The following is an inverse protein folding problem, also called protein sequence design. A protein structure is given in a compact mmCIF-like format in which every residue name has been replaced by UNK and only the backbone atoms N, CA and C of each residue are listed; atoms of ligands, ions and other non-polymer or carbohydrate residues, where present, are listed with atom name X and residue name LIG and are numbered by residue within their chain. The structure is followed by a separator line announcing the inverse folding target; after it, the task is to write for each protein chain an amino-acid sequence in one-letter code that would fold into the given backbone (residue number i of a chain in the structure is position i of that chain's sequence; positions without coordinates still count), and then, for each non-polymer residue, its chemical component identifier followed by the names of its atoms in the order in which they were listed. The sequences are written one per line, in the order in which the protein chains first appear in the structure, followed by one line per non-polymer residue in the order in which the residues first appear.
data_IF_291524273602
#
_entry.id   IF_291524273602
#
_cell.length_a   1.000
_cell.length_b   1.000
_cell.length_c   1.000
_cell.angle_alpha   90.00
_cell.angle_beta   90.00
_cell.angle_gamma   90.00
#
_symmetry.space_group_name_H-M   'P 1'
#
loop_
_entity.id
_entity.type
_entity.pdbx_description
1 polymer ?
#
# COMPACT_ATOMS: atom_id res chain seq x y z
N UNK A 1 4.43 -13.17 -5.94
CA UNK A 1 5.51 -12.20 -6.49
C UNK A 1 7.29 -13.50 -5.75
N UNK A 2 8.39 -13.89 -6.34
CA UNK A 2 8.86 -14.45 -5.84
C UNK A 2 10.10 -13.88 -6.20
N UNK A 3 10.80 -13.30 -4.54
CA UNK A 3 12.38 -12.88 -4.42
C UNK A 3 13.19 -13.49 -4.76
N UNK A 4 14.06 -12.91 -4.80
CA UNK A 4 15.53 -14.04 -4.85
C UNK A 4 15.53 -15.23 -3.65
N UNK A 5 15.44 -14.41 -2.80
CA UNK A 5 15.67 -15.48 -1.63
C UNK A 5 14.38 -15.39 -1.02
N UNK A 6 13.25 -14.96 -1.11
CA UNK A 6 12.38 -15.50 -0.29
C UNK A 6 10.93 -15.58 -1.11
N UNK A 7 10.50 -16.89 -1.19
CA UNK A 7 9.41 -17.51 -1.92
C UNK A 7 7.52 -16.48 -1.49
N UNK A 8 7.17 -15.42 -1.84
CA UNK A 8 5.91 -15.28 -1.75
C UNK A 8 4.25 -15.56 -2.90
N UNK A 9 3.84 -16.07 -2.68
CA UNK A 9 2.37 -16.56 -3.32
C UNK A 9 1.00 -15.70 -3.49
N UNK A 10 1.91 -14.22 -3.30
CA UNK A 10 0.97 -12.82 -2.88
C UNK A 10 0.67 -12.84 -4.40
N UNK A 11 -0.55 -11.28 -4.27
CA UNK A 11 -0.82 -11.08 -5.31
C UNK A 11 -1.16 -9.20 -4.78
N UNK A 12 -0.82 -8.45 -5.94
CA UNK A 12 -0.88 -6.94 -6.12
C UNK A 12 -2.16 -6.63 -6.62
N UNK A 13 -3.25 -6.21 -6.62
CA UNK A 13 -4.18 -5.64 -7.44
C UNK A 13 -3.96 -4.61 -7.83
N UNK A 14 -3.34 -3.64 -7.72
CA UNK A 14 -2.82 -2.54 -9.04
C UNK A 14 -1.20 -2.11 -8.27
N UNK A 15 -0.34 -1.41 -9.24
CA UNK A 15 0.91 -1.18 -8.78
C UNK A 15 0.79 0.39 -9.42
N UNK A 16 0.94 1.28 -8.35
CA UNK A 16 0.79 3.14 -9.05
C UNK A 16 2.56 3.19 -9.17
N UNK A 17 3.21 3.84 -10.31
CA UNK A 17 4.59 4.13 -10.48
C UNK A 17 4.19 5.58 -11.41
N UNK A 18 5.81 6.35 -10.14
CA UNK A 18 6.07 7.49 -10.71
C UNK A 18 7.58 7.54 -10.43
N UNK A 19 7.91 7.58 -11.36
CA UNK A 19 9.49 7.63 -12.18
C UNK A 19 9.82 6.19 -11.60
N UNK A 20 10.77 6.30 -10.80
CA UNK A 20 11.79 4.99 -10.01
C UNK A 20 10.60 4.62 -8.66
N UNK A 21 9.74 5.26 -8.31
CA UNK A 21 8.59 5.03 -7.14
C UNK A 21 7.43 4.22 -7.47
N UNK A 22 7.43 3.02 -6.37
CA UNK A 22 6.14 2.00 -6.91
C UNK A 22 5.36 2.22 -5.47
N UNK A 23 3.74 2.24 -5.77
CA UNK A 23 3.64 2.00 -4.53
C UNK A 23 2.18 0.35 -5.02
N UNK A 24 2.31 -0.47 -4.23
CA UNK A 24 1.71 -1.58 -4.22
C UNK A 24 0.39 -2.00 -3.63
N UNK A 25 -0.73 -1.79 -4.55
CA UNK A 25 -2.02 -2.12 -3.62
C UNK A 25 -2.37 -3.17 -3.88
N UNK A 26 -3.44 -3.86 -2.27
CA UNK A 26 -4.04 -5.06 -2.16
C UNK A 26 -5.53 -4.24 -1.63
N UNK A 27 -6.08 -5.02 -2.61
CA UNK A 27 -7.49 -5.04 -2.08
C UNK A 27 -7.65 -5.81 -0.83
N UNK A 28 -8.62 -5.42 0.15
CA UNK A 28 -8.73 -6.49 1.15
C UNK A 28 -10.49 -6.44 1.03
N UNK A 29 -10.98 -7.29 1.66
CA UNK A 29 -12.53 -7.38 2.11
C UNK A 29 -12.50 -6.98 3.57
N UNK A 30 -13.77 -6.36 3.34
CA UNK A 30 -13.46 -5.31 5.08
C UNK A 30 -13.53 -6.03 6.22
N UNK A 31 -13.91 -7.50 5.88
CA UNK A 31 -13.45 -8.50 7.55
C UNK A 31 -11.81 -9.05 7.29
N UNK A 32 -11.86 -8.57 6.17
CA UNK A 32 -9.50 -9.71 6.22
C UNK A 32 -8.75 -8.32 5.67
N UNK A 33 -8.97 -6.97 6.16
CA UNK A 33 -8.07 -5.78 6.47
C UNK A 33 -6.91 -6.16 6.95
N UNK A 34 -6.59 -6.71 8.09
CA UNK A 34 -5.44 -7.39 8.75
C UNK A 34 -4.69 -8.52 7.50
N UNK A 35 -5.15 -9.28 7.23
CA UNK A 35 -4.64 -10.32 6.10
C UNK A 35 -4.02 -10.03 4.90
N UNK A 36 -5.27 -8.46 4.04
CA UNK A 36 -4.65 -7.65 3.46
C UNK A 36 -3.25 -6.96 3.46
N UNK A 37 -2.90 -6.54 5.10
CA UNK A 37 -1.68 -6.02 5.39
C UNK A 37 -0.50 -7.33 5.34
N UNK A 38 -0.98 -8.40 5.62
CA UNK A 38 0.13 -9.48 5.54
C UNK A 38 0.58 -9.75 4.20
N UNK A 39 -0.52 -10.10 3.63
CA UNK A 39 -0.12 -10.37 2.16
C UNK A 39 1.02 -8.98 1.40
N UNK A 40 -0.08 -7.78 1.94
CA UNK A 40 1.00 -6.97 0.78
C UNK A 40 2.10 -6.22 1.55
N UNK A 41 2.47 -6.30 3.26
CA UNK A 41 4.00 -6.06 3.38
C UNK A 41 4.71 -7.92 3.11
N UNK A 42 4.36 -9.05 2.88
CA UNK A 42 5.04 -9.67 2.45
C UNK A 42 5.80 -9.83 1.04
N UNK A 43 4.55 -9.62 0.22
CA UNK A 43 4.61 -9.43 -1.38
C UNK A 43 5.70 -7.98 -1.45
N UNK A 44 5.60 -6.59 0.13
CA UNK A 44 6.87 -5.77 -0.75
C UNK A 44 8.36 -6.26 0.01
N UNK A 45 8.31 -7.51 1.20
CA UNK A 45 10.08 -7.73 1.15
C UNK A 45 9.81 -8.81 0.60
N UNK A 46 9.54 -9.66 -0.66
CA UNK A 46 10.32 -10.17 -1.80
C UNK A 46 10.03 -9.62 -2.50
N UNK A 47 9.82 -7.79 -2.87
CA UNK A 47 10.45 -6.94 -3.69
C UNK A 47 11.35 -6.45 -3.28
N UNK A 48 11.55 -6.11 -2.03
CA UNK A 48 12.71 -5.64 -1.66
C UNK A 48 13.86 -6.08 -1.86
N UNK A 49 13.75 -7.47 -1.59
CA UNK A 49 15.02 -8.39 -2.25
C UNK A 49 15.22 -8.39 -3.50
N UNK A 50 14.31 -8.34 -4.36
CA UNK A 50 14.30 -8.37 -5.84
C UNK A 50 14.59 -7.17 -6.49
N UNK A 51 14.32 -6.14 -6.32
CA UNK A 51 15.22 -4.61 -6.68
C UNK A 51 16.36 -4.16 -5.58
N UNK A 52 16.38 -4.93 -4.17
CA UNK A 52 17.79 -4.21 -3.89
C UNK A 52 17.38 -2.65 -3.00
N UNK A 53 15.79 -2.96 -2.86
CA UNK A 53 15.16 -1.12 -2.47
C UNK A 53 15.37 -2.09 -0.52
N UNK A 54 16.02 -0.71 0.12
CA UNK A 54 15.69 -0.60 1.45
C UNK A 54 14.57 0.48 2.02
N UNK A 55 13.59 0.44 1.62
CA UNK A 55 11.82 0.99 1.25
C UNK A 55 11.30 0.43 0.11
N UNK A 56 10.15 -0.25 0.75
CA UNK A 56 8.73 -0.15 -0.56
C UNK A 56 7.62 0.02 0.48
N UNK A 57 6.70 0.68 -0.35
CA UNK A 57 5.63 1.50 -0.54
C UNK A 57 3.92 0.52 -0.91
N UNK A 58 3.19 0.40 0.12
CA UNK A 58 1.76 -0.53 0.45
C UNK A 58 0.61 0.03 0.73
N UNK A 59 -0.56 -0.15 0.12
CA UNK A 59 -1.66 0.14 0.06
C UNK A 59 -2.29 -0.59 0.36
N UNK A 60 -3.35 -1.27 1.62
CA UNK A 60 -4.50 -2.29 1.77
C UNK A 60 -5.73 -1.33 1.84
N UNK A 61 -7.09 -1.85 1.30
CA UNK A 61 -8.19 -1.18 1.16
C UNK A 61 -9.19 -1.96 0.60
N UNK A 62 -10.08 -1.20 1.33
CA UNK A 62 -11.48 -2.21 0.80
C UNK A 62 -12.67 -0.73 0.46
N UNK A 63 -11.60 -0.03 0.08
CA UNK A 63 -12.25 1.56 -0.79
C UNK A 63 -12.33 2.23 0.59
N UNK A 64 -13.36 1.62 1.82
CA UNK A 64 -13.73 2.73 2.71
C UNK A 64 -12.82 2.85 3.77
N UNK A 65 -11.66 1.76 4.13
CA UNK A 65 -10.64 2.01 5.14
C UNK A 65 -9.65 1.96 4.13
N UNK A 66 -8.41 2.24 4.45
CA UNK A 66 -7.39 2.64 3.90
C UNK A 66 -6.16 2.94 4.58
N UNK A 67 -4.84 1.68 4.61
CA UNK A 67 -4.11 1.62 5.09
C UNK A 67 -3.19 1.67 4.42
N UNK A 68 -2.03 2.73 4.57
CA UNK A 68 -0.92 3.37 3.94
C UNK A 68 0.22 2.67 5.21
N UNK A 69 0.77 1.79 3.95
CA UNK A 69 2.13 1.33 4.60
C UNK A 69 3.06 1.78 3.92
N UNK A 70 4.87 1.58 4.77
CA UNK A 70 6.27 2.03 4.69
C UNK A 70 6.69 0.57 4.90
N UNK A 71 7.34 -0.23 4.29
CA UNK A 71 7.95 -1.22 4.77
C UNK A 71 9.79 -0.86 4.62
N UNK A 72 10.60 -0.47 5.30
CA UNK A 72 11.66 -0.51 5.87
C UNK A 72 12.63 -1.63 6.52
N UNK A 73 13.66 -1.79 6.28
CA UNK A 73 14.57 -3.00 6.72
C UNK A 73 14.52 -3.71 8.07
N UNK A 74 14.22 -2.44 9.26
CA UNK A 74 13.40 -3.04 10.32
C UNK A 74 12.48 -3.11 11.25
N UNK A 75 11.72 -2.23 10.27
CA UNK A 75 10.07 -2.33 10.46
C UNK A 75 9.09 -1.62 9.69
N UNK A 76 7.62 -1.98 9.91
CA UNK A 76 6.81 -1.25 8.76
C UNK A 76 6.36 -0.56 9.85
N UNK A 77 5.76 1.04 9.02
CA UNK A 77 5.25 1.86 9.34
C UNK A 77 3.69 1.97 8.76
N UNK A 78 2.13 2.14 9.51
CA UNK A 78 1.03 2.18 8.86
C UNK A 78 0.17 3.30 9.62
N UNK A 79 -0.11 3.71 8.20
CA UNK A 79 -1.23 4.94 9.19
C UNK A 79 -2.66 4.61 8.38
N UNK A 80 -3.63 4.17 9.39
CA UNK A 80 -4.84 3.94 8.78
C UNK A 80 -5.80 5.31 8.68
N UNK A 81 -6.49 5.05 7.47
CA UNK A 81 -7.43 6.18 7.30
C UNK A 81 -8.96 5.94 6.64
N UNK A 82 -10.39 6.04 7.39
CA UNK A 82 -11.44 5.93 6.83
C UNK A 82 -12.02 7.03 6.60
N UNK A 83 -12.74 6.58 5.14
CA UNK A 83 -13.28 7.59 4.15
C UNK A 83 -14.35 7.60 4.58
N UNK A 84 -15.00 8.87 4.81
CA UNK A 84 -16.58 9.13 5.39
C UNK A 84 -17.64 9.24 3.80
N UNK A 85 -18.47 8.15 3.98
CA UNK A 85 -19.31 8.67 3.15
C UNK A 85 -20.83 9.25 3.20
N UNK A 86 -21.58 9.96 2.26
CA UNK A 86 -22.54 10.36 2.72
C UNK A 86 -23.46 9.67 1.41
N UNK A 87 -24.72 9.31 2.32
CA UNK A 87 -25.87 8.40 1.49
C UNK A 87 -24.71 7.09 0.40
N UNK A 88 -24.24 7.41 -0.43
CA UNK A 88 -23.32 6.44 -1.32
C UNK A 88 -22.12 6.93 -1.61
N UNK A 89 -22.09 8.31 -1.65
CA UNK A 89 -20.70 9.05 -2.22
C UNK A 89 -19.72 9.15 -1.55
N UNK A 90 -18.18 8.78 -1.59
CA UNK A 90 -17.26 9.90 -0.51
C UNK A 90 -17.07 10.91 -0.43
N UNK A 91 -17.09 12.04 0.39
CA UNK A 91 -16.69 12.93 0.51
C UNK A 91 -15.63 13.40 -0.40
N UNK A 92 -15.83 14.47 -0.86
CA UNK A 92 -14.43 15.23 -1.79
C UNK A 92 -13.28 15.16 -1.02
N UNK A 93 -13.79 15.87 0.18
CA UNK A 93 -12.53 15.91 1.19
C UNK A 93 -11.80 14.56 1.79
N UNK A 94 -12.48 14.05 1.94
CA UNK A 94 -11.85 12.39 2.43
C UNK A 94 -11.44 12.13 1.17
N UNK A 95 -11.53 11.93 -0.06
CA UNK A 95 -11.11 11.50 -1.25
C UNK A 95 -9.58 11.94 -1.62
N UNK A 96 -9.93 13.75 -1.74
CA UNK A 96 -8.53 14.45 -1.23
C UNK A 96 -7.44 14.30 -0.52
N UNK A 97 -8.16 13.54 0.78
CA UNK A 97 -6.97 13.31 1.46
C UNK A 97 -6.33 11.99 1.36
N UNK A 98 -6.94 10.86 0.30
CA UNK A 98 -6.43 9.59 0.19
C UNK A 98 -5.26 10.15 -1.17
N UNK A 99 -5.98 11.23 -2.08
CA UNK A 99 -4.94 11.22 -3.03
C UNK A 99 -4.07 12.39 -2.80
N UNK A 100 -3.67 12.66 -1.99
CA UNK A 100 -3.04 13.97 -1.34
C UNK A 100 -2.07 12.83 -0.59
N UNK A 101 -2.82 12.05 -0.25
CA UNK A 101 -1.21 10.86 0.26
C UNK A 101 -0.69 10.19 -0.04
N UNK A 102 -1.14 9.24 -1.30
CA UNK A 102 -1.02 8.75 -2.40
C UNK A 102 0.63 9.79 -3.40
N UNK A 103 0.00 10.72 -3.81
CA UNK A 103 1.20 11.39 -4.27
C UNK A 103 2.01 11.89 -2.99
N UNK A 104 2.12 11.92 -1.85
CA UNK A 104 3.25 11.91 -1.10
C UNK A 104 3.89 10.84 -0.95
N UNK A 105 3.15 9.76 -1.03
CA UNK A 105 4.11 8.30 -1.57
C UNK A 105 5.17 8.35 -1.95
N UNK A 106 4.47 8.53 -3.49
CA UNK A 106 5.16 8.68 -4.92
C UNK A 106 5.63 10.07 -5.18
N UNK A 107 5.96 11.20 -4.39
CA UNK A 107 6.96 12.03 -4.99
C UNK A 107 8.08 12.03 -4.06
N UNK A 108 9.07 12.17 -4.84
CA UNK A 108 10.56 12.55 -4.81
C UNK A 108 10.91 13.50 -3.86
N UNK A 109 11.51 13.25 -2.74
CA UNK A 109 11.86 13.95 -1.73
C UNK A 109 13.20 14.47 -2.44
N UNK A 110 12.63 15.86 -3.43
CA UNK A 110 13.63 16.02 -3.73
C UNK A 110 15.22 16.88 -2.40
#
# INVERSE_FOLDING_TARGET
MSGKNVLVKGRFEFVLERGNKKVFIVEAKKEDMEQGVVQNVTGLEALADVEELSVTYGIVTNYLEWRFLVSEDERVRKQVYSLSVSDTLPSFAGLKKVVGTIHCMLSNNQ
#
